data_IF_895502182949
#
_entry.id   IF_895502182949
#
_cell.length_a   1.000
_cell.length_b   1.000
_cell.length_c   1.000
_cell.angle_alpha   90.00
_cell.angle_beta   90.00
_cell.angle_gamma   90.00
#
_symmetry.space_group_name_H-M   'P 1'
#
loop_
_entity.id
_entity.type
_entity.pdbx_description
1 polymer ?
#
# COMPACT_ATOMS: atom_id res chain seq x y z
N UNK A 1 -17.06 -6.55 -17.16
CA UNK A 1 -15.74 -6.40 -16.48
C UNK A 1 -16.01 -6.76 -15.07
N UNK A 2 -14.29 -7.59 -14.82
CA UNK A 2 -14.25 -7.60 -13.15
C UNK A 2 -12.85 -7.39 -13.30
N UNK A 3 -12.94 -6.41 -12.05
CA UNK A 3 -11.15 -5.92 -11.88
C UNK A 3 -11.26 -5.38 -10.36
N UNK A 4 -10.08 -4.31 -9.47
CA UNK A 4 -9.65 -4.26 -8.61
C UNK A 4 -9.45 -2.74 -8.33
N UNK A 5 -10.47 -1.82 -7.58
CA UNK A 5 -10.06 -0.53 -7.53
C UNK A 5 -8.91 0.05 -7.16
N UNK A 6 -8.36 0.42 -7.74
CA UNK A 6 -6.77 1.07 -7.75
C UNK A 6 -6.63 2.35 -6.55
N UNK A 7 -7.42 3.37 -7.47
CA UNK A 7 -7.40 4.71 -7.20
C UNK A 7 -8.77 5.49 -6.61
N UNK A 8 -9.00 6.32 -6.31
CA UNK A 8 -9.94 7.13 -5.85
C UNK A 8 -9.60 8.21 -5.73
N UNK A 9 -10.12 9.21 -7.06
CA UNK A 9 -9.78 10.96 -7.03
C UNK A 9 -11.18 11.50 -8.03
N UNK A 10 -11.41 12.79 -7.32
CA UNK A 10 -12.24 13.60 -8.21
C UNK A 10 -14.18 12.86 -8.01
N UNK A 11 -14.06 11.73 -7.46
CA UNK A 11 -15.46 10.88 -6.98
C UNK A 11 -16.07 9.92 -8.34
N UNK A 12 -14.50 9.55 -9.03
CA UNK A 12 -14.27 8.34 -9.78
C UNK A 12 -13.33 7.19 -9.26
N UNK A 13 -13.88 6.27 -9.50
CA UNK A 13 -13.05 4.83 -9.18
C UNK A 13 -12.07 4.25 -10.48
N UNK A 14 -10.83 4.52 -10.12
CA UNK A 14 -10.37 3.38 -11.22
C UNK A 14 -10.00 2.08 -11.02
N UNK A 15 -10.50 1.26 -12.20
CA UNK A 15 -10.39 -0.09 -11.97
C UNK A 15 -9.25 -0.77 -12.92
N UNK A 16 -8.59 -1.39 -12.21
CA UNK A 16 -7.48 -2.32 -13.00
C UNK A 16 -7.94 -3.29 -12.69
N UNK A 17 -8.63 -3.84 -14.11
CA UNK A 17 -8.85 -5.31 -15.25
C UNK A 17 -7.71 -5.32 -16.12
N UNK A 18 -6.95 -6.53 -16.58
CA UNK A 18 -6.17 -7.30 -17.47
C UNK A 18 -5.02 -6.59 -17.47
N UNK A 19 -4.51 -5.24 -17.00
CA UNK A 19 -3.79 -5.00 -16.72
C UNK A 19 -3.95 -3.55 -17.61
N UNK A 20 -5.22 -3.08 -17.43
CA UNK A 20 -5.63 -1.93 -17.88
C UNK A 20 -6.66 -1.08 -17.09
N UNK A 21 -6.50 -0.04 -17.50
CA UNK A 21 -7.08 1.00 -15.86
C UNK A 21 -7.98 1.85 -16.30
N UNK A 22 -9.16 1.50 -16.02
CA UNK A 22 -10.46 2.24 -16.70
C UNK A 22 -10.99 3.17 -15.57
N UNK A 23 -11.28 3.67 -16.40
CA UNK A 23 -11.85 5.24 -15.11
C UNK A 23 -13.36 4.72 -15.23
N UNK A 24 -13.98 4.79 -14.09
CA UNK A 24 -15.52 4.53 -13.50
C UNK A 24 -15.80 5.25 -13.18
N UNK A 25 -17.38 4.88 -12.52
CA UNK A 25 -18.28 5.77 -11.95
C UNK A 25 -19.02 4.75 -10.91
N UNK A 26 -19.64 5.02 -10.07
CA UNK A 26 -20.66 3.87 -8.98
C UNK A 26 -22.04 4.92 -9.77
N UNK A 27 -22.61 3.77 -10.39
CA UNK A 27 -24.23 4.13 -10.49
C UNK A 27 -24.44 4.32 -9.02
N UNK A 28 -25.99 5.31 -9.29
CA UNK A 28 -26.89 5.40 -8.48
C UNK A 28 -27.58 4.09 -7.49
N UNK A 29 -27.08 3.11 -7.73
CA UNK A 29 -27.18 1.51 -6.65
C UNK A 29 -26.92 2.01 -5.21
N UNK A 30 -25.26 2.73 -4.82
CA UNK A 30 -24.85 2.79 -3.71
C UNK A 30 -24.98 4.20 -3.05
N UNK A 31 -26.33 4.87 -3.27
CA UNK A 31 -26.59 5.80 -2.71
C UNK A 31 -27.49 5.00 -1.45
N UNK A 32 -28.17 4.02 -1.51
CA UNK A 32 -29.32 3.40 -0.45
C UNK A 32 -28.94 2.39 0.03
N UNK A 33 -27.73 1.61 -0.29
CA UNK A 33 -27.03 0.60 0.37
C UNK A 33 -25.86 1.30 0.90
N UNK A 34 -25.30 1.13 2.24
CA UNK A 34 -24.22 1.67 3.22
C UNK A 34 -23.03 1.11 2.61
N UNK A 35 -22.81 0.39 1.22
CA UNK A 35 -21.30 -0.24 1.14
C UNK A 35 -20.91 0.82 0.11
N UNK A 36 -20.06 2.15 0.34
CA UNK A 36 -19.39 2.90 -0.31
C UNK A 36 -18.50 1.94 -1.18
N UNK A 37 -17.86 2.17 -2.29
CA UNK A 37 -17.05 1.38 -2.84
C UNK A 37 -15.65 2.34 -2.11
N UNK A 38 -14.84 1.24 -2.31
CA UNK A 38 -13.13 1.72 -1.46
C UNK A 38 -12.40 0.76 -2.31
N UNK A 39 -10.78 1.72 -1.91
CA UNK A 39 -9.73 1.47 -2.81
C UNK A 39 -9.58 0.11 -2.13
N UNK A 40 -8.93 -0.97 -3.06
CA UNK A 40 -9.24 -2.58 -2.78
C UNK A 40 -9.97 -3.31 -3.31
N UNK A 41 -11.14 -2.65 -3.26
CA UNK A 41 -12.90 -3.40 -3.51
C UNK A 41 -12.36 -4.20 -5.22
N UNK A 42 -12.48 -5.52 -4.88
CA UNK A 42 -13.14 -6.42 -6.17
C UNK A 42 -14.73 -5.70 -6.73
N UNK A 43 -14.92 -5.07 -7.71
CA UNK A 43 -16.01 -5.22 -8.59
C UNK A 43 -16.10 -5.63 -9.83
N UNK A 44 -17.21 -5.25 -9.99
CA UNK A 44 -17.74 -5.51 -11.50
C UNK A 44 -18.30 -4.66 -12.39
N UNK A 45 -17.67 -3.69 -13.56
CA UNK A 45 -18.15 -2.80 -14.29
C UNK A 45 -18.58 -3.20 -15.61
N UNK A 46 -19.30 -2.27 -16.22
CA UNK A 46 -19.68 -2.45 -17.51
C UNK A 46 -19.12 -0.71 -18.81
N UNK A 47 -18.50 -1.14 -19.58
CA UNK A 47 -17.97 0.54 -20.13
C UNK A 47 -19.23 0.74 -20.99
N UNK A 48 -19.80 1.93 -20.98
CA UNK A 48 -20.91 3.04 -21.93
C UNK A 48 -19.63 4.23 -22.38
N UNK A 49 -19.95 4.63 -23.10
CA UNK A 49 -19.62 5.64 -24.03
C UNK A 49 -18.12 6.36 -23.48
N UNK A 50 -17.05 5.29 -23.38
CA UNK A 50 -15.73 5.33 -22.94
C UNK A 50 -15.90 5.46 -21.32
N UNK A 51 -16.87 5.39 -20.39
CA UNK A 51 -16.98 5.64 -19.18
C UNK A 51 -17.31 3.85 -18.62
N UNK A 52 -16.59 3.75 -17.56
CA UNK A 52 -17.19 2.28 -16.87
C UNK A 52 -17.96 2.70 -15.26
N UNK A 53 -19.30 1.85 -15.64
CA UNK A 53 -20.02 1.78 -14.53
C UNK A 53 -19.94 0.90 -13.92
N UNK A 54 -19.40 1.05 -12.14
CA UNK A 54 -19.38 -0.07 -11.17
C UNK A 54 -20.84 -0.34 -10.99
N UNK A 55 -20.90 -2.25 -11.21
CA UNK A 55 -22.72 -2.34 -11.29
C UNK A 55 -22.69 -3.02 -9.70
N UNK A 56 -21.34 -4.01 -9.61
CA UNK A 56 -21.19 -4.74 -8.35
C UNK A 56 -20.01 -4.34 -7.39
N UNK A 57 -20.48 -4.92 -6.23
CA UNK A 57 -18.85 -4.74 -5.16
C UNK A 57 -19.19 -6.51 -4.73
N UNK A 58 -17.81 -7.01 -4.39
CA UNK A 58 -17.65 -8.49 -4.38
C UNK A 58 -17.28 -8.55 -2.40
N UNK A 59 -17.60 -9.90 -2.20
CA UNK A 59 -17.71 -9.46 -0.53
C UNK A 59 -16.38 -9.02 0.01
N UNK A 60 -15.71 -8.49 0.74
CA UNK A 60 -14.47 -7.64 1.29
C UNK A 60 -14.02 -8.78 2.40
N UNK A 61 -12.53 -9.36 1.88
CA UNK A 61 -12.05 -10.42 3.17
C UNK A 61 -11.64 -9.61 4.55
N UNK A 62 -11.33 -8.45 4.15
CA UNK A 62 -10.86 -7.47 5.04
C UNK A 62 -10.90 -5.75 4.65
N UNK A 63 -11.06 -5.34 5.59
CA UNK A 63 -11.26 -3.44 5.33
C UNK A 63 -10.29 -3.39 6.88
N UNK A 64 -9.33 -2.37 6.18
CA UNK A 64 -8.25 -2.00 7.42
C UNK A 64 -9.09 -0.50 7.82
N UNK A 65 -9.07 0.15 8.77
CA UNK A 65 -9.64 1.08 9.56
C UNK A 65 -9.25 2.81 9.17
N UNK A 66 -7.63 2.34 9.30
CA UNK A 66 -6.57 3.52 8.77
C UNK A 66 -5.07 2.89 7.55
N UNK A 67 -5.05 3.24 6.51
CA UNK A 67 -6.09 3.89 5.37
C UNK A 67 -7.51 3.71 5.37
N UNK A 68 -8.55 3.79 4.65
CA UNK A 68 -9.68 2.86 4.58
C UNK A 68 -9.15 2.26 3.32
N UNK A 69 -9.26 0.85 3.59
CA UNK A 69 -8.69 0.29 2.13
C UNK A 69 -9.63 -1.32 2.20
N UNK A 70 -10.39 -1.82 1.34
CA UNK A 70 -10.06 -2.81 1.07
C UNK A 70 -9.32 -4.18 0.62
N UNK A 71 -9.54 -5.33 1.36
CA UNK A 71 -8.55 -6.72 0.70
C UNK A 71 -7.49 -6.38 0.55
N UNK A 72 -6.61 -6.44 2.11
CA UNK A 72 -5.77 -5.87 1.59
C UNK A 72 -5.21 -7.43 2.19
N UNK A 73 -3.90 -7.73 1.97
CA UNK A 73 -3.08 -9.18 2.22
C UNK A 73 -2.01 -9.38 3.11
N UNK A 74 -1.36 -8.51 3.43
CA UNK A 74 -0.72 -7.79 4.36
C UNK A 74 0.20 -6.33 4.32
N UNK A 75 0.18 -5.93 5.93
CA UNK A 75 1.04 -4.06 5.77
C UNK A 75 2.05 -4.38 6.39
N UNK A 76 2.61 -3.55 5.77
CA UNK A 76 4.24 -3.47 5.56
C UNK A 76 4.77 -2.32 6.17
N UNK A 77 5.19 -2.06 7.85
CA UNK A 77 5.41 -1.01 8.53
C UNK A 77 6.82 -0.81 8.36
N UNK A 78 7.16 0.62 7.50
CA UNK A 78 8.41 1.12 7.72
C UNK A 78 8.89 1.88 8.82
N UNK A 79 9.76 1.21 9.79
CA UNK A 79 10.73 1.97 10.62
C UNK A 79 12.31 2.59 10.18
N UNK A 80 12.53 3.82 10.18
CA UNK A 80 13.91 4.36 9.83
C UNK A 80 14.87 3.78 11.04
N UNK A 81 15.94 4.00 10.58
CA UNK A 81 16.69 3.80 11.87
C UNK A 81 17.67 4.74 12.56
N UNK A 82 17.70 6.30 11.75
CA UNK A 82 17.82 7.37 12.28
C UNK A 82 16.84 8.49 11.95
N UNK A 83 16.82 9.15 10.86
CA UNK A 83 16.42 10.37 10.82
C UNK A 83 14.38 9.89 10.02
N UNK A 84 13.62 10.36 10.53
CA UNK A 84 13.90 11.02 11.79
C UNK A 84 13.84 10.23 12.89
N UNK A 85 13.59 10.95 13.96
CA UNK A 85 13.22 10.06 15.31
C UNK A 85 12.26 9.44 15.75
N UNK A 86 12.57 7.94 15.15
CA UNK A 86 11.17 7.44 15.85
C UNK A 86 11.23 7.26 16.72
N UNK A 87 9.44 6.99 17.57
CA UNK A 87 9.13 6.23 18.98
C UNK A 87 8.55 4.68 18.85
N UNK A 88 9.49 3.96 19.48
CA UNK A 88 9.15 2.76 19.05
C UNK A 88 7.57 2.15 19.97
N UNK A 89 6.94 2.73 21.01
CA UNK A 89 6.32 3.30 21.52
C UNK A 89 4.91 3.42 20.36
N UNK A 90 5.15 4.51 19.66
CA UNK A 90 4.60 4.78 18.27
C UNK A 90 4.37 3.56 17.40
N UNK A 91 5.60 3.16 17.16
CA UNK A 91 5.77 1.85 15.95
C UNK A 91 4.90 0.49 16.37
N UNK A 92 4.72 0.58 17.99
CA UNK A 92 4.44 -0.58 18.40
C UNK A 92 2.51 -0.62 18.48
N UNK A 93 2.50 0.58 19.04
CA UNK A 93 0.66 1.28 18.39
C UNK A 93 0.66 0.95 17.45
N UNK A 94 1.02 1.58 16.13
CA UNK A 94 0.83 0.90 15.05
C UNK A 94 0.83 -0.62 14.43
N UNK A 95 1.88 -1.12 15.01
CA UNK A 95 1.83 -2.86 14.75
C UNK A 95 0.34 -3.38 15.04
N UNK A 96 0.27 -2.93 16.41
CA UNK A 96 -0.68 -3.11 17.59
C UNK A 96 -2.38 -3.19 16.31
N UNK A 97 -2.60 -1.69 15.62
CA UNK A 97 -3.70 -1.47 15.38
C UNK A 97 -3.81 -2.06 13.86
N UNK A 98 -2.92 -3.19 13.77
CA UNK A 98 -3.32 -3.61 12.23
C UNK A 98 -3.18 -5.14 12.44
N UNK A 99 -2.82 -6.28 13.22
CA UNK A 99 -2.07 -7.39 13.73
C UNK A 99 -3.41 -8.15 14.21
N UNK A 100 -4.97 -7.65 14.50
CA UNK A 100 -5.98 -8.70 14.49
C UNK A 100 -6.79 -8.65 13.12
N UNK A 101 -6.30 -7.26 12.61
CA UNK A 101 -6.78 -7.38 10.61
C UNK A 101 -6.23 -8.37 10.04
N UNK A 102 -4.37 -8.39 10.01
CA UNK A 102 -4.11 -8.19 8.91
C UNK A 102 -3.11 -8.54 9.01
N UNK A 103 -2.30 -9.63 8.39
CA UNK A 103 -0.59 -10.01 8.57
C UNK A 103 0.31 -8.57 8.45
N UNK A 104 1.11 -8.71 9.30
CA UNK A 104 2.17 -7.58 9.89
C UNK A 104 3.65 -7.80 9.48
N UNK A 105 4.13 -6.93 8.36
CA UNK A 105 5.66 -7.57 8.00
C UNK A 105 5.54 -5.75 8.57
N UNK A 106 7.45 -6.30 9.08
CA UNK A 106 8.63 -4.85 9.68
C UNK A 106 9.60 -4.67 8.69
N UNK A 107 9.70 -3.48 8.41
CA UNK A 107 10.99 -3.18 7.39
C UNK A 107 11.87 -1.74 7.87
N UNK A 108 12.80 -2.30 8.09
CA UNK A 108 13.68 -1.58 8.96
C UNK A 108 14.35 -0.93 7.84
N UNK A 109 14.08 0.10 7.26
CA UNK A 109 14.69 1.23 6.89
C UNK A 109 15.53 2.38 6.74
N UNK A 110 16.28 2.79 5.90
CA UNK A 110 17.75 3.91 6.25
C UNK A 110 18.95 2.94 6.75
N UNK A 111 19.03 1.42 6.43
CA UNK A 111 19.95 0.57 6.96
C UNK A 111 21.49 0.92 6.57
N UNK A 112 21.90 1.78 5.81
CA UNK A 112 22.88 2.61 5.41
C UNK A 112 23.33 3.53 6.06
N UNK A 113 22.42 4.08 6.49
CA UNK A 113 22.75 5.40 7.86
C UNK A 113 22.92 4.82 9.18
N UNK A 114 22.54 3.49 9.70
CA UNK A 114 23.18 3.55 10.96
C UNK A 114 22.69 1.63 11.05
N UNK A 115 23.70 1.20 10.84
CA UNK A 115 23.78 -0.41 10.72
C UNK A 115 23.36 -1.05 12.25
N UNK A 116 24.11 -0.68 13.36
CA UNK A 116 24.09 -0.89 14.32
C UNK A 116 22.54 -0.75 14.80
N UNK A 117 22.26 0.24 14.59
CA UNK A 117 20.86 0.54 14.98
C UNK A 117 19.85 -0.56 14.55
N UNK A 118 20.32 -0.48 13.45
CA UNK A 118 19.46 -1.77 12.25
C UNK A 118 18.96 -2.60 12.40
N UNK A 119 20.94 -3.54 13.17
CA UNK A 119 20.45 -4.97 13.58
C UNK A 119 20.03 -5.27 14.41
N UNK A 120 19.93 -4.32 15.65
CA UNK A 120 19.16 -3.91 17.05
C UNK A 120 17.73 -4.06 16.81
N UNK A 121 17.05 -3.28 16.16
CA UNK A 121 15.92 -3.20 15.55
C UNK A 121 15.22 -4.59 14.89
N UNK A 122 16.25 -5.19 14.23
CA UNK A 122 15.75 -6.26 13.10
C UNK A 122 15.63 -7.80 14.23
N UNK A 123 16.48 -7.60 15.26
CA UNK A 123 16.22 -8.43 16.03
C UNK A 123 15.34 -8.61 17.10
N UNK A 124 14.96 -7.17 17.39
CA UNK A 124 13.60 -6.66 18.42
C UNK A 124 12.32 -7.82 17.84
N UNK A 125 12.53 -7.13 16.19
CA UNK A 125 11.03 -7.72 15.55
C UNK A 125 10.78 -8.88 15.31
N UNK A 126 11.99 -9.37 14.64
CA UNK A 126 12.12 -10.56 14.72
C UNK A 126 11.91 -11.70 15.68
N UNK A 127 12.72 -11.59 16.79
CA UNK A 127 12.35 -12.39 17.95
C UNK A 127 11.03 -12.06 18.51
N UNK A 128 9.91 -10.75 18.46
CA UNK A 128 8.88 -10.65 18.54
C UNK A 128 7.83 -11.55 17.76
N UNK A 129 8.16 -12.03 16.47
CA UNK A 129 7.18 -12.63 15.65
C UNK A 129 7.37 -12.44 14.53
N UNK A 130 7.37 -11.30 14.18
CA UNK A 130 7.33 -10.48 12.93
C UNK A 130 8.23 -10.91 11.99
N UNK A 131 7.89 -11.25 10.64
CA UNK A 131 8.43 -10.97 9.30
C UNK A 131 9.25 -9.42 8.75
N UNK A 132 10.73 -10.01 9.30
CA UNK A 132 11.41 -8.81 9.57
C UNK A 132 12.56 -8.07 8.59
N UNK A 133 13.02 -7.31 7.48
CA UNK A 133 13.40 -7.16 6.49
C UNK A 133 14.30 -6.04 6.85
N UNK A 134 15.66 -6.09 6.50
CA UNK A 134 16.81 -4.49 6.69
C UNK A 134 16.29 -4.20 4.88
N UNK A 135 16.82 -3.03 4.76
CA UNK A 135 16.34 -2.35 3.61
C UNK A 135 17.43 -1.00 3.39
N UNK A 136 17.77 -0.55 2.27
CA UNK A 136 18.19 0.36 2.19
C UNK A 136 17.98 0.77 0.54
N UNK A 137 17.73 1.79 0.30
CA UNK A 137 17.57 2.20 -1.68
C UNK A 137 18.93 2.25 -1.92
N UNK A 138 20.20 2.49 -1.01
CA UNK A 138 21.56 2.50 -1.47
C UNK A 138 22.05 0.86 -1.85
N UNK A 139 21.17 -0.28 -1.07
CA UNK A 139 20.87 -1.36 -1.17
C UNK A 139 20.46 -1.96 -1.84
N UNK A 140 20.38 -1.97 -3.65
CA UNK A 140 19.05 -2.47 -4.09
C UNK A 140 19.05 -4.04 -3.87
N UNK A 141 19.90 -5.19 -3.70
CA UNK A 141 19.59 -6.49 -3.44
C UNK A 141 18.27 -6.32 -2.35
N UNK A 142 18.73 -5.53 -1.63
CA UNK A 142 17.55 -5.79 -0.07
C UNK A 142 15.85 -5.31 -0.51
N UNK A 143 16.29 -4.24 -1.33
CA UNK A 143 14.68 -3.77 -1.78
C UNK A 143 14.40 -4.91 -3.26
N UNK A 144 15.37 -5.53 -3.44
CA UNK A 144 14.58 -6.63 -4.99
C UNK A 144 14.00 -8.03 -3.76
N UNK A 145 14.63 -8.41 -2.94
CA UNK A 145 14.43 -9.44 -2.22
C UNK A 145 12.72 -8.94 -1.31
N UNK A 146 12.19 -7.74 -0.63
CA UNK A 146 11.56 -7.62 -0.42
C UNK A 146 10.04 -7.00 -1.63
N UNK A 147 10.54 -6.66 -2.49
CA UNK A 147 9.81 -7.05 -3.89
C UNK A 147 9.42 -8.33 -4.32
N UNK A 148 10.57 -9.26 -4.38
CA UNK A 148 9.95 -10.62 -4.41
C UNK A 148 8.69 -11.34 -3.82
N UNK A 149 9.17 -10.89 -2.42
CA UNK A 149 8.00 -11.35 -1.15
C UNK A 149 6.80 -10.72 -1.32
N UNK A 150 6.88 -9.40 -1.53
CA UNK A 150 5.24 -8.62 -2.07
C UNK A 150 4.74 -8.85 -3.25
N UNK A 151 5.52 -9.86 -3.65
CA UNK A 151 4.87 -9.94 -5.30
C UNK A 151 3.70 -11.04 -5.32
N UNK A 152 2.25 -10.28 -5.72
CA UNK A 152 1.36 -11.19 -5.75
C UNK A 152 0.02 -10.60 -5.05
N UNK A 153 0.83 -9.72 -3.84
CA UNK A 153 0.21 -9.45 -2.62
C UNK A 153 -0.64 -8.01 -2.35
N UNK A 154 -1.62 -7.74 -2.02
CA UNK A 154 -2.28 -6.70 -1.85
C UNK A 154 -1.53 -5.84 -0.61
N UNK A 155 -0.41 -5.54 -0.61
CA UNK A 155 0.80 -4.78 0.41
C UNK A 155 -0.12 -3.28 0.99
N UNK A 156 -0.55 -2.41 1.93
CA UNK A 156 -0.61 -1.12 2.46
C UNK A 156 0.81 -1.54 3.02
N UNK A 157 1.26 -0.03 2.98
CA UNK A 157 2.44 0.62 3.62
C UNK A 157 2.12 1.46 4.87
N UNK A 158 2.44 1.32 5.83
CA UNK A 158 2.42 2.10 7.09
C UNK A 158 3.30 2.66 7.94
N UNK A 159 3.71 3.21 9.03
CA UNK A 159 4.82 3.40 9.59
C UNK A 159 4.77 5.34 10.18
N UNK A 160 5.86 5.65 10.57
CA UNK A 160 5.85 7.16 10.90
C UNK A 160 6.47 8.00 9.79
N UNK A 161 5.62 8.94 9.75
CA UNK A 161 6.29 10.20 8.89
C UNK A 161 7.57 10.36 8.59
N UNK A 162 8.08 10.63 7.38
CA UNK A 162 9.52 10.40 6.71
C UNK A 162 10.57 9.46 6.87
N UNK A 163 9.56 8.23 7.40
CA UNK A 163 10.33 6.80 7.06
C UNK A 163 10.59 6.22 5.80
N UNK A 164 10.43 6.74 4.61
CA UNK A 164 11.01 6.50 3.41
C UNK A 164 9.45 5.67 2.90
N UNK A 165 8.30 5.83 3.15
CA UNK A 165 7.59 4.70 2.32
C UNK A 165 7.44 5.30 0.67
N UNK A 166 7.43 6.61 0.46
CA UNK A 166 7.31 6.64 -1.20
C UNK A 166 8.41 6.54 -1.77
N UNK A 167 9.80 6.72 -0.73
CA UNK A 167 10.81 6.02 -1.91
C UNK A 167 10.74 4.73 -2.22
N UNK A 168 10.63 4.00 -0.73
CA UNK A 168 10.65 2.84 -1.40
C UNK A 168 9.32 1.87 -2.10
N UNK A 169 8.46 2.87 -2.25
CA UNK A 169 6.87 2.76 -3.72
C UNK A 169 7.82 2.75 -4.73
N UNK A 170 8.89 3.59 -4.58
CA UNK A 170 8.84 4.68 -5.87
C UNK A 170 10.13 3.07 -6.77
N UNK A 171 11.02 2.58 -5.86
CA UNK A 171 11.77 1.62 -5.93
C UNK A 171 10.92 0.18 -6.63
N UNK A 172 10.11 -0.14 -5.84
CA UNK A 172 9.68 -1.46 -5.91
C UNK A 172 8.67 -1.34 -7.15
N UNK A 173 8.09 -0.42 -7.66
CA UNK A 173 7.04 -0.17 -8.60
C UNK A 173 8.07 0.22 -10.07
N UNK A 174 9.39 0.18 -9.97
CA UNK A 174 10.88 0.28 -10.40
C UNK A 174 10.25 2.42 -11.31
N UNK A 175 9.24 2.83 -10.45
CA UNK A 175 9.00 3.79 -11.16
C UNK A 175 9.70 5.31 -11.01
N UNK A 176 10.89 5.52 -12.13
CA UNK A 176 11.57 6.67 -12.44
C UNK A 176 10.78 7.70 -11.44
N UNK A 177 10.85 8.57 -10.84
CA UNK A 177 10.32 9.85 -10.06
C UNK A 177 10.39 10.66 -11.51
N UNK A 178 9.52 10.84 -12.56
CA UNK A 178 9.04 11.55 -13.19
C UNK A 178 8.27 13.00 -12.79
N UNK A 179 9.58 13.97 -12.30
CA UNK A 179 8.92 15.43 -12.29
C UNK A 179 7.84 15.88 -13.03
N UNK A 180 7.43 16.24 -12.01
CA UNK A 180 6.12 17.19 -13.23
C UNK A 180 6.42 17.37 -14.09
N UNK A 181 5.84 17.31 -16.03
CA UNK A 181 5.31 17.84 -16.34
C UNK A 181 3.94 17.48 -17.29
N UNK A 182 3.09 18.59 -17.12
CA UNK A 182 1.61 19.01 -18.13
C UNK A 182 1.61 18.78 -18.89
N UNK A 183 1.19 17.13 -19.94
CA UNK A 183 1.33 17.76 -20.83
C UNK A 183 0.12 18.27 -21.34
N UNK A 184 0.46 19.97 -22.08
CA UNK A 184 -0.67 20.41 -22.34
C UNK A 184 -0.75 19.56 -23.58
N UNK A 185 -2.20 19.39 -24.43
CA UNK A 185 -2.18 18.99 -25.67
C UNK A 185 -1.73 20.45 -26.32
N UNK A 186 -1.70 20.39 -27.81
CA UNK A 186 -1.88 20.70 -28.92
C UNK A 186 -0.71 19.91 -29.74
#
# INVERSE_FOLDING_TARGET
MKGKIVKLTGGFYYVMSDEVVYETRARGLFRNEDKKPLVGDIVEFKMENNLGYIEKIYPRKNILKRPKVANVDQVLVLIPTKEPVYNLNLVDKIIASYEEEVEVLVAINKYDLDKSEGEYLFEIYRKAGFKTFLISYKYTFTIDLLREYLKGKTTALSGVSAAGKSTVISHILKKRSTSRKCFRKN
#
